data_IF_430413368369
#
_entry.id   IF_430413368369
#
_cell.length_a   1.000
_cell.length_b   1.000
_cell.length_c   1.000
_cell.angle_alpha   90.00
_cell.angle_beta   90.00
_cell.angle_gamma   90.00
#
_symmetry.space_group_name_H-M   'P 1'
#
loop_
_entity.id
_entity.type
_entity.pdbx_description
1 polymer ?
#
# COMPACT_ATOMS: atom_id res chain seq x y z
N UNK A 1 28.29 19.35 -16.91
CA UNK A 1 27.94 18.20 -18.36
C UNK A 1 29.19 17.42 -18.48
N UNK A 2 29.91 17.08 -17.11
CA UNK A 2 31.15 16.34 -17.22
C UNK A 2 31.06 15.27 -16.49
N UNK A 3 31.05 15.02 -15.29
CA UNK A 3 30.49 14.32 -14.16
C UNK A 3 29.77 13.19 -14.80
N UNK A 4 28.51 12.96 -15.24
CA UNK A 4 27.42 12.00 -15.88
C UNK A 4 28.50 11.21 -16.92
N UNK A 5 29.31 11.76 -17.66
CA UNK A 5 30.15 11.07 -18.58
C UNK A 5 30.89 10.41 -17.76
N UNK A 6 31.84 11.51 -16.61
CA UNK A 6 32.60 10.34 -16.12
C UNK A 6 32.22 9.15 -15.44
N UNK A 7 31.15 9.17 -14.55
CA UNK A 7 30.01 8.32 -14.14
C UNK A 7 30.16 7.11 -14.67
N UNK A 8 29.41 7.27 -15.77
CA UNK A 8 29.56 6.33 -16.91
C UNK A 8 30.23 5.75 -17.66
N UNK A 9 31.47 6.05 -17.48
CA UNK A 9 32.51 5.47 -18.07
C UNK A 9 33.67 4.88 -16.91
N UNK A 10 33.57 5.27 -16.11
CA UNK A 10 34.07 4.44 -14.88
C UNK A 10 32.86 2.85 -14.29
N UNK A 11 31.47 3.45 -14.39
CA UNK A 11 30.81 2.30 -14.34
C UNK A 11 30.71 1.43 -15.16
N UNK A 12 31.24 1.82 -16.76
CA UNK A 12 31.45 0.55 -17.78
C UNK A 12 33.03 -0.57 -17.19
N UNK A 13 33.51 0.41 -16.89
CA UNK A 13 34.94 0.25 -16.64
C UNK A 13 35.09 -1.07 -15.50
N UNK A 14 34.44 -0.68 -14.59
CA UNK A 14 34.35 -1.54 -13.11
C UNK A 14 33.50 -2.94 -13.50
N UNK A 15 32.60 -2.60 -14.36
CA UNK A 15 31.52 -4.31 -14.82
C UNK A 15 32.12 -4.98 -15.92
N UNK A 16 32.99 -4.44 -16.58
CA UNK A 16 33.81 -5.25 -17.34
C UNK A 16 35.55 -6.04 -16.74
N UNK A 17 35.58 -5.40 -15.89
CA UNK A 17 37.26 -5.52 -16.07
C UNK A 17 37.85 -6.17 -14.61
N UNK A 18 36.81 -6.08 -14.07
CA UNK A 18 37.08 -6.74 -12.48
C UNK A 18 36.70 -8.42 -12.73
N UNK A 19 37.41 -9.59 -12.78
CA UNK A 19 37.40 -10.68 -12.40
C UNK A 19 37.09 -10.94 -11.20
N UNK A 20 35.89 -11.57 -11.08
CA UNK A 20 35.35 -12.01 -9.13
C UNK A 20 36.71 -12.32 -9.04
N UNK A 21 36.42 -11.91 -7.80
CA UNK A 21 37.84 -12.20 -6.70
C UNK A 21 37.07 -13.32 -5.92
N UNK A 22 37.80 -14.42 -6.34
CA UNK A 22 37.65 -16.12 -5.43
C UNK A 22 37.60 -15.38 -3.98
N UNK A 23 36.41 -14.95 -2.87
CA UNK A 23 37.00 -14.74 -2.09
C UNK A 23 36.55 -15.51 -1.07
N UNK A 24 37.20 -16.59 -1.07
CA UNK A 24 36.69 -18.62 -0.63
C UNK A 24 35.38 -18.32 0.05
N UNK A 25 34.17 -17.68 -0.33
CA UNK A 25 33.21 -17.24 0.28
C UNK A 25 32.86 -16.48 1.02
N UNK A 26 33.75 -15.67 1.60
CA UNK A 26 33.72 -14.36 2.08
C UNK A 26 32.56 -13.72 2.18
N UNK A 27 32.14 -13.48 1.03
CA UNK A 27 30.58 -12.45 0.64
C UNK A 27 29.54 -12.95 1.24
N UNK A 28 29.59 -14.63 0.79
CA UNK A 28 28.86 -15.52 0.92
C UNK A 28 28.26 -15.41 2.41
N UNK A 29 29.63 -15.94 3.18
CA UNK A 29 29.29 -15.86 4.80
C UNK A 29 28.93 -14.18 5.85
N UNK A 30 29.45 -13.21 5.18
CA UNK A 30 28.94 -11.76 5.50
C UNK A 30 27.48 -11.84 5.31
N UNK A 31 27.08 -11.89 3.66
CA UNK A 31 26.16 -12.05 3.69
C UNK A 31 24.85 -12.57 4.31
N UNK A 32 24.68 -14.01 4.79
CA UNK A 32 24.06 -14.63 5.83
C UNK A 32 23.72 -14.06 7.12
N UNK A 33 25.34 -13.48 7.45
CA UNK A 33 25.20 -12.50 8.88
C UNK A 33 24.38 -11.69 8.76
N UNK A 34 24.12 -10.87 7.64
CA UNK A 34 23.15 -9.59 7.81
C UNK A 34 21.97 -9.74 8.33
N UNK A 35 21.25 -9.13 9.13
CA UNK A 35 20.32 -9.45 9.37
C UNK A 35 19.07 -8.97 8.12
N UNK A 36 17.75 -10.18 8.59
CA UNK A 36 16.95 -10.17 7.13
C UNK A 36 16.37 -9.00 7.27
N UNK A 37 16.41 -8.09 6.08
CA UNK A 37 15.45 -6.78 5.82
C UNK A 37 14.22 -7.20 6.23
N UNK A 38 13.65 -6.70 7.38
CA UNK A 38 12.54 -6.64 7.68
C UNK A 38 11.65 -5.93 6.32
N UNK A 39 10.69 -7.16 5.52
CA UNK A 39 10.32 -6.18 4.60
C UNK A 39 9.00 -5.64 5.48
N UNK A 40 8.89 -4.04 5.20
CA UNK A 40 8.16 -3.10 5.40
C UNK A 40 6.76 -3.80 5.98
N UNK A 41 6.28 -3.74 6.93
CA UNK A 41 4.79 -4.36 7.27
C UNK A 41 3.70 -3.50 6.16
N UNK A 42 3.20 -4.15 5.50
CA UNK A 42 1.74 -4.00 4.93
C UNK A 42 0.69 -3.83 5.82
N UNK A 43 0.72 -4.12 6.58
CA UNK A 43 0.01 -3.64 8.11
C UNK A 43 0.02 -2.19 8.40
N UNK A 44 1.13 -1.47 8.42
CA UNK A 44 1.39 0.02 8.65
C UNK A 44 0.15 0.97 7.38
N UNK A 45 0.54 0.46 5.82
CA UNK A 45 -0.32 1.16 5.52
C UNK A 45 -1.73 0.78 5.68
N UNK A 46 -2.12 -0.41 5.54
CA UNK A 46 -3.71 -0.45 6.13
C UNK A 46 -4.31 0.19 7.53
N UNK A 47 -3.67 0.18 8.28
CA UNK A 47 -3.78 1.11 9.59
C UNK A 47 -3.54 2.43 8.79
N UNK A 48 -2.77 2.97 8.80
CA UNK A 48 -2.78 4.60 8.16
C UNK A 48 -4.25 5.05 6.97
N UNK A 49 -3.82 3.89 6.08
CA UNK A 49 -5.26 4.19 5.46
C UNK A 49 -6.67 3.91 5.91
N UNK A 50 -6.98 3.11 6.99
CA UNK A 50 -8.52 3.03 7.62
C UNK A 50 -8.81 3.87 8.53
N UNK A 51 -7.31 4.75 9.46
CA UNK A 51 -7.11 5.64 10.31
C UNK A 51 -7.37 7.14 9.21
N UNK A 52 -6.83 7.37 8.16
CA UNK A 52 -7.50 8.54 7.77
C UNK A 52 -8.58 8.70 6.97
N UNK A 53 -9.34 7.41 6.69
CA UNK A 53 -10.39 7.50 6.00
C UNK A 53 -11.71 7.33 7.48
N UNK A 54 -11.36 7.54 8.45
CA UNK A 54 -12.66 7.50 9.99
C UNK A 54 -12.10 8.83 10.10
N UNK A 55 -11.04 9.53 10.09
CA UNK A 55 -10.71 11.05 10.49
C UNK A 55 -11.73 11.46 9.41
N UNK A 56 -11.41 11.39 8.28
CA UNK A 56 -12.71 12.36 7.25
C UNK A 56 -13.92 12.19 7.71
N UNK A 57 -13.95 11.29 7.98
CA UNK A 57 -15.70 10.96 8.17
C UNK A 57 -15.87 11.69 9.19
N UNK A 58 -15.38 11.37 10.77
CA UNK A 58 -15.42 12.24 11.44
C UNK A 58 -15.31 13.70 11.44
N UNK A 59 -14.63 14.18 10.49
CA UNK A 59 -14.07 15.65 10.51
C UNK A 59 -15.31 16.22 9.38
N UNK A 60 -16.14 15.19 8.57
CA UNK A 60 -17.10 15.70 7.62
C UNK A 60 -18.36 15.73 8.48
N UNK A 61 -18.86 14.97 9.51
CA UNK A 61 -19.83 14.67 10.61
C UNK A 61 -19.36 16.43 11.13
N UNK A 62 -18.42 16.54 12.03
CA UNK A 62 -18.05 17.60 12.43
C UNK A 62 -18.26 19.11 12.49
N UNK A 63 -17.80 19.02 11.12
CA UNK A 63 -17.56 20.38 10.05
C UNK A 63 -18.95 21.06 9.62
N UNK A 64 -20.47 20.45 10.11
CA UNK A 64 -21.90 20.82 9.57
C UNK A 64 -21.97 20.76 8.42
N UNK A 65 -21.52 19.29 8.02
CA UNK A 65 -22.04 18.43 6.97
C UNK A 65 -23.40 17.85 7.08
N UNK A 66 -24.00 17.96 8.40
CA UNK A 66 -25.48 17.92 8.38
C UNK A 66 -25.97 18.33 7.40
N UNK A 67 -25.89 20.15 7.40
CA UNK A 67 -26.80 20.95 6.10
C UNK A 67 -26.50 19.85 4.53
N UNK A 68 -25.11 19.33 4.23
CA UNK A 68 -25.23 18.85 2.87
C UNK A 68 -25.24 17.27 3.00
N UNK A 69 -25.56 16.25 4.24
CA UNK A 69 -26.38 15.51 4.10
C UNK A 69 -27.90 15.46 4.02
N UNK A 70 -28.21 16.37 4.41
CA UNK A 70 -29.65 16.45 4.32
C UNK A 70 -29.92 16.84 3.10
N UNK A 71 -29.13 17.94 2.23
CA UNK A 71 -29.04 17.60 0.77
C UNK A 71 -29.08 16.71 0.03
N UNK A 72 -28.22 15.92 0.47
CA UNK A 72 -27.97 14.59 -0.39
C UNK A 72 -28.86 13.85 0.04
N UNK A 73 -29.51 13.74 1.29
CA UNK A 73 -31.12 13.01 1.67
C UNK A 73 -32.01 13.42 0.93
N UNK A 74 -32.07 14.51 0.45
CA UNK A 74 -32.99 15.49 -0.19
C UNK A 74 -32.91 14.58 -1.64
N UNK A 75 -31.62 14.74 -2.24
CA UNK A 75 -31.41 13.98 -3.88
C UNK A 75 -31.56 12.61 -3.50
N UNK A 76 -31.56 12.17 -2.56
CA UNK A 76 -31.91 10.47 -2.38
C UNK A 76 -33.14 10.03 -2.20
N UNK A 77 -34.13 10.72 -1.80
CA UNK A 77 -35.30 11.09 -1.68
C UNK A 77 -35.89 11.07 -3.14
N UNK A 78 -35.31 11.69 -3.95
CA UNK A 78 -35.65 11.75 -5.60
C UNK A 78 -34.89 10.63 -5.91
N UNK A 79 -33.96 10.45 -5.48
CA UNK A 79 -33.22 9.15 -6.23
C UNK A 79 -34.23 7.95 -6.29
N UNK A 80 -34.17 6.85 -7.65
CA UNK A 80 -34.72 5.87 -7.97
C UNK A 80 -34.54 4.49 -7.12
N UNK A 81 -34.90 3.75 -5.93
CA UNK A 81 -34.43 3.17 -5.35
C UNK A 81 -33.35 2.07 -5.30
N UNK A 82 -33.69 1.89 -6.83
CA UNK A 82 -32.53 0.70 -7.09
C UNK A 82 -31.47 1.57 -7.72
N UNK A 83 -31.17 2.49 -7.47
CA UNK A 83 -29.51 3.11 -7.09
C UNK A 83 -28.86 2.98 -6.17
N UNK A 84 -29.86 2.89 -4.77
CA UNK A 84 -29.53 3.60 -3.49
C UNK A 84 -29.48 1.66 -3.27
N UNK A 85 -29.99 0.70 -3.85
CA UNK A 85 -29.63 -0.90 -3.36
C UNK A 85 -28.65 -1.09 -3.98
N UNK A 86 -28.13 -0.31 -5.46
CA UNK A 86 -27.24 -0.51 -6.11
C UNK A 86 -25.70 -0.31 -5.20
N UNK A 87 -26.17 0.71 -4.39
CA UNK A 87 -24.50 1.63 -3.86
C UNK A 87 -24.77 0.91 -2.16
N UNK A 88 -25.34 0.35 -2.16
CA UNK A 88 -25.62 -0.56 -0.68
C UNK A 88 -25.37 -2.07 -0.78
N UNK A 89 -25.30 -2.66 -1.70
CA UNK A 89 -24.85 -3.42 -2.29
C UNK A 89 -23.21 -3.78 -2.54
N UNK A 90 -22.77 -2.62 -3.60
CA UNK A 90 -21.57 -2.45 -3.95
C UNK A 90 -20.24 -2.20 -2.42
N UNK A 91 -20.99 -1.40 -1.54
CA UNK A 91 -20.45 -0.87 -0.58
C UNK A 91 -20.34 -2.20 0.51
N UNK A 92 -21.69 -3.17 -0.14
CA UNK A 92 -21.09 -4.57 1.34
C UNK A 92 -20.15 -5.43 0.52
N UNK A 93 -20.32 -5.34 -0.56
CA UNK A 93 -19.43 -6.50 -1.40
C UNK A 93 -18.28 -5.83 -1.34
N UNK A 94 -18.09 -4.32 -1.30
CA UNK A 94 -16.40 -3.78 -1.26
C UNK A 94 -16.06 -3.85 0.31
N UNK A 95 -17.04 -4.12 0.89
CA UNK A 95 -16.13 -4.31 3.01
C UNK A 95 -16.14 -5.54 2.55
N UNK A 96 -16.67 -6.75 1.92
CA UNK A 96 -16.77 -8.20 2.15
C UNK A 96 -15.00 -8.96 1.76
N UNK A 97 -15.41 -7.85 0.11
CA UNK A 97 -13.92 -8.00 -0.33
C UNK A 97 -12.31 -7.96 -0.05
N UNK A 98 -12.82 -6.60 0.99
CA UNK A 98 -11.90 -6.01 1.83
C UNK A 98 -11.52 -7.02 3.07
N UNK A 99 -12.50 -7.19 3.61
CA UNK A 99 -12.35 -8.18 4.58
C UNK A 99 -11.82 -9.47 4.07
N UNK A 100 -12.08 -10.40 3.13
CA UNK A 100 -11.41 -11.62 2.80
C UNK A 100 -10.19 -11.51 2.11
N UNK A 101 -9.85 -10.39 1.33
CA UNK A 101 -8.60 -10.39 0.90
C UNK A 101 -7.19 -10.10 2.36
N UNK A 102 -7.90 -9.66 3.02
CA UNK A 102 -7.41 -9.26 4.69
C UNK A 102 -7.35 -10.01 5.37
N UNK A 103 -7.98 -11.57 5.11
CA UNK A 103 -8.07 -12.65 5.51
C UNK A 103 -6.93 -13.77 5.11
N UNK A 104 -6.97 -13.68 3.74
CA UNK A 104 -6.54 -14.61 2.91
C UNK A 104 -4.68 -13.90 2.69
N UNK A 105 -4.16 -12.42 2.99
CA UNK A 105 -2.84 -12.27 3.16
C UNK A 105 -2.33 -12.67 4.60
N UNK A 106 -3.62 -12.95 5.67
CA UNK A 106 -3.33 -13.19 6.95
C UNK A 106 -2.84 -14.75 7.03
N UNK A 107 -3.20 -15.16 6.37
CA UNK A 107 -3.60 -16.87 6.29
C UNK A 107 -2.27 -17.18 5.67
N UNK A 108 -1.53 -16.77 4.85
CA UNK A 108 -0.74 -16.99 3.78
C UNK A 108 0.66 -15.85 4.64
N UNK A 109 0.48 -15.67 5.26
CA UNK A 109 1.52 -14.88 6.87
C UNK A 109 2.07 -15.70 7.59
N UNK A 110 1.07 -17.00 7.79
CA UNK A 110 1.27 -18.18 9.04
C UNK A 110 1.50 -19.17 8.50
N UNK A 111 1.85 -19.19 7.07
CA UNK A 111 1.73 -20.35 6.72
C UNK A 111 4.05 -20.45 5.61
N UNK A 112 4.21 -19.50 6.34
CA UNK A 112 5.47 -18.78 5.64
C UNK A 112 6.30 -19.26 7.03
#
# INVERSE_FOLDING_TARGET
MNEQLEEDWLDAKLRDDVPYIDDDGFTSRVAQQLPVRRQKSKTRAVILTSATVLAAVIAYLVSGGRSFAFEILGWAAVMPLSVLYVITIGCGLFVTALGLYAAITRSRKLRS
#
